data_IF_621810922933
#
_entry.id   IF_621810922933
#
_cell.length_a   1.000
_cell.length_b   1.000
_cell.length_c   1.000
_cell.angle_alpha   90.00
_cell.angle_beta   90.00
_cell.angle_gamma   90.00
#
_symmetry.space_group_name_H-M   'P 1'
#
loop_
_entity.id
_entity.type
_entity.pdbx_description
1 polymer ?
#
# COMPACT_ATOMS: atom_id res chain seq x y z
N UNK A 1 -5.12 -58.80 -38.21
CA UNK A 1 -5.42 -57.26 -37.49
C UNK A 1 -5.50 -57.03 -37.14
N UNK A 2 -4.16 -56.02 -35.70
CA UNK A 2 -4.31 -55.53 -34.77
C UNK A 2 -4.45 -54.22 -34.27
N UNK A 3 -6.01 -53.49 -34.01
CA UNK A 3 -6.16 -52.24 -33.73
C UNK A 3 -5.48 -51.68 -32.61
N UNK A 4 -4.56 -50.67 -32.78
CA UNK A 4 -3.98 -49.50 -31.65
C UNK A 4 -5.21 -48.43 -31.44
N UNK A 5 -5.41 -48.30 -30.22
CA UNK A 5 -6.24 -47.26 -30.31
C UNK A 5 -5.28 -46.12 -29.19
N UNK A 6 -5.09 -44.94 -30.17
CA UNK A 6 -4.25 -43.62 -29.63
C UNK A 6 -5.20 -43.03 -28.80
N UNK A 7 -4.99 -43.20 -27.33
CA UNK A 7 -5.84 -42.08 -26.09
C UNK A 7 -4.75 -40.92 -26.09
N UNK A 8 -5.09 -39.75 -26.94
CA UNK A 8 -4.93 -38.37 -27.14
C UNK A 8 -5.69 -37.84 -25.76
N UNK A 9 -4.81 -37.72 -24.52
CA UNK A 9 -4.87 -37.11 -23.59
C UNK A 9 -4.66 -35.81 -23.72
N UNK A 10 -5.67 -34.30 -24.01
CA UNK A 10 -5.61 -33.27 -24.38
C UNK A 10 -5.61 -32.67 -22.80
N UNK A 11 -4.21 -32.71 -22.33
CA UNK A 11 -4.35 -31.53 -20.58
C UNK A 11 -4.56 -30.43 -21.12
N UNK A 12 -6.01 -30.03 -20.48
CA UNK A 12 -6.21 -28.31 -20.07
C UNK A 12 -5.04 -27.58 -18.99
N UNK A 13 -4.42 -26.74 -20.02
CA UNK A 13 -3.56 -25.54 -19.32
C UNK A 13 -4.55 -24.46 -18.76
N UNK A 14 -4.54 -24.78 -17.85
CA UNK A 14 -5.04 -23.49 -16.75
C UNK A 14 -3.79 -22.59 -16.64
N UNK A 15 -3.87 -21.49 -17.35
CA UNK A 15 -3.36 -20.15 -17.38
C UNK A 15 -3.92 -19.90 -16.31
N UNK A 16 -3.61 -20.33 -14.96
CA UNK A 16 -3.27 -19.37 -13.60
C UNK A 16 -3.28 -18.05 -14.11
N UNK A 17 -3.15 -17.00 -14.19
CA UNK A 17 -3.01 -15.64 -14.09
C UNK A 17 -2.34 -15.68 -13.06
N UNK A 18 -0.96 -15.70 -12.80
CA UNK A 18 -0.26 -15.11 -11.50
C UNK A 18 -0.26 -13.67 -11.48
N UNK A 19 -1.16 -13.06 -10.33
CA UNK A 19 -1.25 -11.42 -10.16
C UNK A 19 0.05 -11.13 -9.68
N UNK A 20 1.05 -11.14 -10.11
CA UNK A 20 2.15 -10.33 -9.34
C UNK A 20 1.89 -9.23 -8.88
N UNK A 21 1.52 -9.03 -7.45
CA UNK A 21 1.22 -8.07 -7.02
C UNK A 21 3.02 -7.13 -6.78
N UNK A 22 3.05 -6.06 -7.83
CA UNK A 22 4.25 -5.24 -7.94
C UNK A 22 4.70 -4.63 -6.51
N UNK A 23 5.55 -4.82 -6.00
CA UNK A 23 6.42 -3.28 -5.23
C UNK A 23 6.61 -2.96 -6.30
N UNK A 24 6.66 -1.45 -5.80
CA UNK A 24 7.13 -0.07 -6.96
C UNK A 24 7.64 0.23 -6.04
N UNK A 25 7.43 0.85 -5.10
CA UNK A 25 8.23 1.20 -3.41
C UNK A 25 9.15 0.60 -2.61
N UNK A 26 10.49 0.73 -2.31
CA UNK A 26 10.97 0.12 -0.98
C UNK A 26 11.41 1.03 -0.90
N UNK A 27 11.11 1.75 1.05
CA UNK A 27 11.72 2.55 1.80
C UNK A 27 12.46 1.83 3.14
N UNK A 28 13.84 1.81 2.57
CA UNK A 28 14.80 0.78 3.08
C UNK A 28 15.25 1.49 4.50
N UNK A 29 15.11 3.00 4.76
CA UNK A 29 15.85 3.64 5.67
C UNK A 29 15.45 5.02 5.70
N UNK A 30 15.66 5.60 4.94
CA UNK A 30 15.35 7.05 4.27
C UNK A 30 14.13 7.48 4.65
N UNK A 31 14.00 9.10 4.98
CA UNK A 31 12.96 10.38 4.93
C UNK A 31 12.56 10.61 3.67
N UNK A 32 11.52 9.68 3.15
CA UNK A 32 10.48 10.69 1.58
C UNK A 32 9.73 11.70 2.10
N UNK A 33 10.36 13.20 1.96
CA UNK A 33 9.24 13.84 2.38
C UNK A 33 8.58 14.86 1.03
N UNK A 34 7.15 14.98 1.02
CA UNK A 34 6.53 15.17 -0.16
C UNK A 34 5.80 16.98 0.73
N UNK A 35 6.09 17.69 0.15
CA UNK A 35 6.22 19.55 0.52
C UNK A 35 5.78 20.21 -0.99
N UNK A 36 5.30 21.51 -0.67
CA UNK A 36 5.26 22.64 -1.65
C UNK A 36 3.59 22.20 -2.25
N UNK A 37 2.96 21.18 -1.78
CA UNK A 37 1.33 20.88 -2.25
C UNK A 37 2.21 19.80 -3.50
N UNK A 38 3.28 19.08 -3.45
CA UNK A 38 3.46 18.27 -4.05
C UNK A 38 2.56 16.81 -4.05
N UNK A 39 2.70 16.13 -4.85
CA UNK A 39 2.11 14.69 -5.08
C UNK A 39 3.40 13.35 -5.25
N UNK A 40 3.45 12.51 -4.26
CA UNK A 40 3.98 11.47 -4.62
C UNK A 40 2.79 10.35 -5.25
N UNK A 41 3.21 9.80 -6.38
CA UNK A 41 2.22 8.64 -7.10
C UNK A 41 2.91 7.53 -6.78
N UNK A 42 2.78 6.29 -6.42
CA UNK A 42 3.37 5.02 -6.68
C UNK A 42 2.32 4.07 -6.86
N UNK A 43 2.01 3.13 -8.53
CA UNK A 43 1.61 2.71 -9.12
C UNK A 43 1.12 1.34 -8.75
N UNK A 44 1.69 0.90 -7.23
CA UNK A 44 1.57 -0.33 -6.87
C UNK A 44 2.01 -0.76 -5.41
N UNK A 45 2.31 -1.66 -4.92
CA UNK A 45 2.44 -2.08 -3.75
C UNK A 45 4.13 -0.80 -3.35
N UNK A 46 3.56 -0.47 -1.79
CA UNK A 46 4.70 0.07 -1.36
C UNK A 46 5.05 -0.51 0.13
N UNK A 47 6.65 -0.99 0.58
CA UNK A 47 7.45 -1.05 1.41
C UNK A 47 8.02 -0.28 2.46
N UNK A 48 7.32 0.11 3.49
CA UNK A 48 8.58 1.05 4.62
C UNK A 48 9.13 -0.07 5.56
N UNK A 49 10.53 -0.43 5.36
CA UNK A 49 11.39 -1.18 6.09
C UNK A 49 11.81 -0.41 7.28
N UNK A 50 12.14 0.39 7.25
CA UNK A 50 12.68 1.04 8.20
C UNK A 50 13.04 2.91 7.71
N UNK A 51 12.52 3.04 6.43
CA UNK A 51 12.58 4.87 6.52
C UNK A 51 10.53 5.67 6.63
N UNK A 52 10.74 6.60 6.37
CA UNK A 52 9.65 7.20 7.09
C UNK A 52 9.27 8.08 5.25
N UNK A 53 7.74 8.14 5.20
CA UNK A 53 6.94 8.92 4.21
C UNK A 53 6.76 9.80 4.97
N UNK A 54 6.68 11.32 4.73
CA UNK A 54 6.66 12.20 5.28
C UNK A 54 5.55 13.47 4.11
N UNK A 55 4.03 13.10 4.37
CA UNK A 55 3.35 14.09 3.55
C UNK A 55 3.33 15.76 4.38
N UNK A 56 3.41 17.20 4.03
CA UNK A 56 3.88 17.78 4.79
C UNK A 56 2.43 18.65 4.19
N UNK A 57 1.56 20.49 4.88
CA UNK A 57 0.95 20.84 4.48
C UNK A 57 0.25 20.43 3.11
N UNK A 58 -0.85 20.07 2.58
CA UNK A 58 -1.14 20.28 1.10
C UNK A 58 -1.22 19.61 0.44
N UNK A 59 0.18 18.64 0.61
CA UNK A 59 0.70 17.78 -0.15
C UNK A 59 -0.08 16.31 -0.11
N UNK A 60 0.08 15.42 -1.44
CA UNK A 60 -0.52 14.43 -1.51
C UNK A 60 0.32 13.41 -1.81
N UNK A 61 -0.02 12.32 -0.58
CA UNK A 61 1.04 10.81 -1.00
C UNK A 61 -0.39 9.87 -1.72
N UNK A 62 -0.10 9.37 -2.70
CA UNK A 62 -0.88 8.11 -3.46
C UNK A 62 -0.40 6.93 -3.96
N UNK A 63 -0.88 5.93 -2.91
CA UNK A 63 -0.49 4.71 -3.05
C UNK A 63 -1.74 3.67 -4.02
N UNK A 64 -1.73 3.36 -5.07
CA UNK A 64 -2.37 2.77 -5.92
C UNK A 64 -1.99 1.21 -5.87
N UNK A 65 -2.20 0.35 -4.10
CA UNK A 65 -1.48 -0.28 -4.25
C UNK A 65 -1.31 -0.70 -2.60
N UNK A 66 -1.48 -1.80 -1.78
CA UNK A 66 -0.93 -2.11 -0.25
C UNK A 66 0.41 -1.54 0.13
N UNK A 67 -0.13 -1.16 0.97
CA UNK A 67 1.46 -0.21 2.17
C UNK A 67 1.37 -1.11 3.25
N UNK A 68 2.64 -1.89 3.26
CA UNK A 68 3.14 -2.24 4.47
C UNK A 68 4.23 -1.36 4.78
N UNK A 69 4.00 -1.01 6.19
CA UNK A 69 4.83 -0.37 7.01
C UNK A 69 5.59 -1.59 8.34
N UNK A 70 6.88 -2.09 8.40
CA UNK A 70 7.46 -2.39 8.71
C UNK A 70 7.85 -2.53 9.95
N UNK A 71 9.54 -1.85 10.04
CA UNK A 71 9.84 -0.76 11.26
C UNK A 71 9.68 0.88 11.07
N UNK A 72 9.36 1.83 9.93
CA UNK A 72 9.38 2.66 9.89
C UNK A 72 7.80 3.31 10.11
N UNK A 73 7.89 4.54 9.59
CA UNK A 73 6.73 5.56 9.24
C UNK A 73 5.78 6.22 7.87
N UNK A 74 4.54 6.28 8.38
CA UNK A 74 3.75 6.78 7.16
C UNK A 74 3.18 8.37 8.09
N UNK A 75 3.89 9.26 7.74
CA UNK A 75 3.17 10.46 8.15
C UNK A 75 2.33 11.75 7.87
N UNK A 76 1.35 11.68 7.69
CA UNK A 76 0.61 12.69 6.75
C UNK A 76 0.23 14.51 7.99
N UNK A 77 1.24 15.41 7.83
CA UNK A 77 1.35 16.43 8.52
C UNK A 77 -0.01 17.55 8.19
N UNK A 78 -0.63 18.47 8.68
CA UNK A 78 -1.41 19.52 8.93
C UNK A 78 -2.68 19.05 7.53
N UNK A 79 -2.31 19.59 6.78
CA UNK A 79 -3.65 19.70 5.65
C UNK A 79 -2.79 18.35 4.50
N UNK A 80 -2.45 17.68 5.02
CA UNK A 80 -1.66 16.49 3.80
C UNK A 80 -3.12 15.93 3.67
N UNK A 81 -3.19 15.26 2.91
CA UNK A 81 -4.13 13.90 1.87
C UNK A 81 -3.21 13.05 1.59
N UNK A 82 -3.65 11.43 1.85
CA UNK A 82 -3.56 9.97 1.57
C UNK A 82 -4.53 9.17 0.73
N UNK A 83 -4.10 8.91 -0.29
CA UNK A 83 -5.06 7.99 -0.35
C UNK A 83 -4.24 6.44 -0.46
N UNK A 84 -4.94 5.07 -0.38
CA UNK A 84 -4.60 3.84 -0.17
C UNK A 84 -5.11 2.79 -0.54
N UNK A 85 -5.05 2.55 -2.05
CA UNK A 85 -6.14 1.46 -2.96
C UNK A 85 -6.54 0.41 -2.06
N UNK A 86 -5.28 -0.64 -1.86
CA UNK A 86 -5.00 -1.24 -1.11
C UNK A 86 -5.34 -1.61 0.24
N UNK A 87 -4.56 -2.88 0.99
CA UNK A 87 -4.51 -3.26 2.39
C UNK A 87 -3.79 -2.15 3.46
N UNK A 88 -3.76 -1.32 4.34
CA UNK A 88 -3.02 -0.80 5.19
C UNK A 88 -2.20 -1.52 6.10
N UNK A 89 -1.39 -2.73 5.91
CA UNK A 89 -0.42 -2.97 7.28
C UNK A 89 0.77 -2.12 8.13
N UNK A 90 0.37 -1.85 9.36
CA UNK A 90 1.26 -1.38 10.60
C UNK A 90 1.69 -2.37 11.06
N UNK A 91 2.89 -2.77 10.97
CA UNK A 91 4.05 -3.84 12.10
C UNK A 91 4.16 -3.19 13.32
N UNK A 92 4.07 -4.10 14.46
CA UNK A 92 5.05 -4.18 15.60
C UNK A 92 5.67 -2.76 16.03
N UNK A 93 6.31 -2.31 15.53
CA UNK A 93 7.02 -1.38 15.38
C UNK A 93 7.13 0.22 14.36
N UNK A 94 6.05 -0.28 13.78
CA UNK A 94 5.99 0.83 12.89
C UNK A 94 4.79 2.11 13.63
N UNK A 95 4.88 3.00 12.37
CA UNK A 95 3.52 4.19 12.71
C UNK A 95 2.91 4.43 11.48
N UNK A 96 2.00 4.55 11.87
CA UNK A 96 1.19 5.27 10.94
C UNK A 96 0.20 7.02 11.80
N UNK A 97 0.48 7.82 11.14
CA UNK A 97 0.58 8.88 12.04
C UNK A 97 -0.19 9.94 11.02
N UNK A 98 -1.67 10.64 11.19
CA UNK A 98 -2.47 11.16 10.41
C UNK A 98 -2.46 12.31 11.39
N UNK A 99 -1.85 13.73 11.41
CA UNK A 99 -1.91 15.07 12.22
C UNK A 99 -3.50 15.88 11.70
N UNK A 100 -4.35 16.61 12.25
CA UNK A 100 -5.41 17.36 11.71
C UNK A 100 -4.85 18.46 10.95
N UNK A 101 -5.52 18.79 10.18
CA UNK A 101 -6.48 18.46 9.75
C UNK A 101 -7.12 17.18 8.70
N UNK A 102 -5.59 17.00 8.33
CA UNK A 102 -5.47 15.72 7.01
C UNK A 102 -6.25 15.10 7.12
N UNK A 103 -6.25 13.59 5.93
CA UNK A 103 -7.00 13.12 5.74
C UNK A 103 -6.51 11.74 5.26
N UNK A 104 -6.91 10.66 5.51
CA UNK A 104 -6.41 9.32 4.86
C UNK A 104 -7.01 8.38 4.23
N UNK A 105 -7.24 8.17 3.00
CA UNK A 105 -8.17 6.92 2.42
C UNK A 105 -8.10 6.27 2.21
N UNK A 106 -8.30 5.06 2.78
CA UNK A 106 -8.11 3.59 2.20
C UNK A 106 -9.03 2.93 1.87
N UNK A 107 -9.25 2.28 0.89
CA UNK A 107 -10.50 1.38 0.03
C UNK A 107 -9.93 -0.13 0.67
N UNK A 108 -9.40 -0.33 0.93
CA UNK A 108 -8.56 -1.94 1.42
C UNK A 108 -9.41 -1.82 3.01
N UNK A 109 -8.49 -2.58 3.98
CA UNK A 109 -8.29 -3.43 5.47
C UNK A 109 -6.97 -2.87 5.98
N UNK A 110 -7.46 -2.13 6.90
CA UNK A 110 -6.31 -1.96 7.63
C UNK A 110 -5.82 -2.88 9.25
N UNK A 111 -4.81 -3.54 9.18
CA UNK A 111 -4.49 -4.83 9.66
C UNK A 111 -2.91 -3.81 10.95
N UNK A 112 -3.73 -3.47 12.04
CA UNK A 112 -2.23 -2.57 12.99
C UNK A 112 -2.20 -3.59 14.09
N UNK A 113 -0.89 -3.99 14.20
CA UNK A 113 -0.12 -4.45 15.03
C UNK A 113 0.62 -3.24 15.86
N UNK A 114 0.70 -2.34 15.37
CA UNK A 114 2.16 -1.25 15.59
C UNK A 114 1.20 0.12 16.46
N UNK A 115 1.29 1.55 15.80
CA UNK A 115 0.72 2.45 16.08
C UNK A 115 0.39 2.96 15.21
N UNK A 116 -0.97 3.26 15.46
CA UNK A 116 -1.84 3.99 14.19
C UNK A 116 -2.41 5.34 15.34
N UNK A 117 -1.82 6.59 14.56
CA UNK A 117 -2.66 7.79 15.81
C UNK A 117 -3.66 8.62 14.57
N UNK A 118 -4.61 8.76 14.96
CA UNK A 118 -5.91 9.84 14.35
C UNK A 118 -6.29 11.36 14.94
N UNK A 119 -5.80 12.14 14.80
CA UNK A 119 -6.31 13.44 15.34
C UNK A 119 -7.21 14.58 14.54
N UNK A 120 -7.64 13.73 13.09
CA UNK A 120 -8.33 14.29 12.26
C UNK A 120 -9.15 12.99 11.72
N UNK A 121 -8.73 12.82 9.96
CA UNK A 121 -10.07 11.95 8.99
C UNK A 121 -9.40 10.32 8.56
N UNK A 122 -9.50 9.83 9.31
CA UNK A 122 -9.64 8.46 8.51
C UNK A 122 -10.71 7.68 7.71
N UNK A 123 -10.84 7.86 6.34
CA UNK A 123 -11.88 7.10 5.64
C UNK A 123 -11.22 5.67 5.19
N UNK A 124 -12.29 4.84 5.80
CA UNK A 124 -12.24 3.13 5.49
C UNK A 124 -13.39 2.42 4.23
N UNK A 125 -13.02 2.08 3.30
CA UNK A 125 -14.04 1.97 2.15
C UNK A 125 -14.02 2.92 0.87
N UNK A 126 -14.69 2.45 0.79
CA UNK A 126 -14.93 3.49 -1.20
C UNK A 126 -16.21 4.47 -0.47
N UNK A 127 -16.10 6.09 -0.47
CA UNK A 127 -17.03 6.54 -0.07
C UNK A 127 -18.55 6.16 -1.26
#
# INVERSE_FOLDING_TARGET
MIKFIIITALGLLSLASVQAQQTVLVNSGETITVTGGGLLYVSGDTRIDAGRINAMNLSTVEFHGSVSVITGGLYLYMDASGLITGDLEIRQTATCWRYKPGVLTIEGTIRNSGTLNNEGEIVIGKP
#
